data_IF_224263705993
#
_entry.id   IF_224263705993
#
_cell.length_a   1.000
_cell.length_b   1.000
_cell.length_c   1.000
_cell.angle_alpha   90.00
_cell.angle_beta   90.00
_cell.angle_gamma   90.00
#
_symmetry.space_group_name_H-M   'P 1'
#
loop_
_entity.id
_entity.type
_entity.pdbx_description
1 polymer ?
#
# COMPACT_ATOMS: atom_id res chain seq x y z
N UNK A 1 7.27 5.04 7.58
CA UNK A 1 7.43 4.34 6.46
C UNK A 1 6.56 3.82 5.42
N UNK A 2 6.81 4.15 4.26
CA UNK A 2 5.65 4.12 2.98
C UNK A 2 6.66 2.89 2.14
N UNK A 3 5.64 1.60 1.53
CA UNK A 3 6.34 0.67 1.15
C UNK A 3 5.45 -0.10 0.36
N UNK A 4 5.45 -0.68 -0.71
CA UNK A 4 4.69 -1.57 -1.17
C UNK A 4 4.32 -2.68 -0.47
N UNK A 5 3.25 -3.01 -1.02
CA UNK A 5 2.77 -4.61 -0.51
C UNK A 5 1.54 -5.22 -1.33
N UNK A 6 2.22 -6.82 -1.36
CA UNK A 6 1.50 -7.48 -2.51
C UNK A 6 0.10 -8.29 -1.26
N UNK A 7 -0.34 -7.79 -0.42
CA UNK A 7 -1.23 -8.41 -0.34
C UNK A 7 -2.78 -7.30 -0.44
N UNK A 8 -2.10 -6.60 -0.67
CA UNK A 8 -3.15 -5.38 -1.04
C UNK A 8 -3.20 -5.16 -2.54
N UNK A 9 -4.48 -5.06 -3.14
CA UNK A 9 -5.16 -4.85 -4.62
C UNK A 9 -4.54 -3.20 -5.21
N UNK A 10 -3.80 -3.48 -6.16
CA UNK A 10 -3.09 -2.05 -6.90
C UNK A 10 -3.82 -1.09 -6.67
N UNK A 11 -2.85 0.20 -6.18
CA UNK A 11 -3.91 1.28 -5.69
C UNK A 11 -4.05 1.73 -4.57
N UNK A 12 -4.11 0.14 -3.99
CA UNK A 12 -5.35 0.97 -2.52
C UNK A 12 -4.18 0.61 -1.19
N UNK A 13 -4.65 1.45 -0.18
CA UNK A 13 -4.11 2.23 0.55
C UNK A 13 -4.57 1.24 2.23
N UNK A 14 -3.35 1.17 3.05
CA UNK A 14 -3.77 0.93 4.78
C UNK A 14 -2.19 1.47 5.52
N UNK A 15 -3.23 2.39 5.99
CA UNK A 15 -1.76 3.58 7.24
C UNK A 15 -2.08 1.97 8.37
N UNK A 16 -0.91 1.68 8.96
CA UNK A 16 -0.91 0.75 10.26
C UNK A 16 0.33 1.27 11.17
N UNK A 17 -0.52 1.10 12.41
CA UNK A 17 0.59 1.33 13.48
C UNK A 17 1.47 -0.17 13.77
N UNK A 18 2.79 -0.01 14.36
CA UNK A 18 3.07 -1.42 14.36
C UNK A 18 3.11 -2.62 13.66
N UNK A 19 4.06 -3.88 13.86
CA UNK A 19 3.80 -4.80 13.31
C UNK A 19 5.20 -5.41 12.33
N UNK A 20 5.39 -6.61 12.13
CA UNK A 20 5.93 -7.60 11.25
C UNK A 20 6.34 -6.65 10.60
N UNK A 21 7.55 -7.59 9.57
CA UNK A 21 8.48 -7.40 8.01
C UNK A 21 7.20 -7.82 7.37
N UNK A 22 6.26 -8.77 7.55
CA UNK A 22 5.44 -8.90 6.62
C UNK A 22 6.30 -9.91 5.30
N UNK A 23 7.61 -10.20 5.45
CA UNK A 23 8.44 -11.07 4.55
C UNK A 23 9.18 -9.50 3.74
N UNK A 24 8.80 -8.66 3.85
CA UNK A 24 9.03 -7.30 3.05
C UNK A 24 10.98 -6.74 3.93
N UNK A 25 11.88 -7.46 3.27
CA UNK A 25 13.27 -7.41 3.48
C UNK A 25 13.59 -5.79 3.76
N UNK A 26 13.12 -4.86 3.39
CA UNK A 26 13.66 -3.90 3.68
C UNK A 26 12.92 -3.20 5.51
N UNK A 27 11.29 -3.63 5.89
CA UNK A 27 10.69 -3.73 6.55
C UNK A 27 11.98 -4.59 7.85
N UNK A 28 12.07 -5.97 7.40
CA UNK A 28 12.69 -6.67 8.30
C UNK A 28 14.23 -5.66 8.64
N UNK A 29 15.07 -4.69 7.91
CA UNK A 29 15.97 -4.00 8.35
C UNK A 29 15.77 -2.90 8.95
N UNK A 30 14.40 -2.40 8.92
CA UNK A 30 14.43 -1.01 9.73
C UNK A 30 14.25 -1.38 10.85
N UNK A 31 13.12 -2.56 11.22
CA UNK A 31 12.86 -3.20 12.47
C UNK A 31 14.13 -3.77 13.10
N UNK A 32 15.23 -4.11 12.25
CA UNK A 32 16.13 -5.17 13.35
C UNK A 32 17.28 -3.31 13.19
N UNK A 33 17.08 -2.48 12.79
CA UNK A 33 18.07 -1.47 12.70
C UNK A 33 17.51 -0.78 14.20
N UNK A 34 16.12 -0.83 14.13
CA UNK A 34 15.52 0.49 15.35
C UNK A 34 15.46 -0.16 16.23
N UNK A 35 15.68 -1.47 16.64
CA UNK A 35 15.17 -2.40 17.30
C UNK A 35 13.53 -2.30 18.28
N UNK A 36 12.78 -1.41 17.38
CA UNK A 36 11.20 -1.62 17.56
C UNK A 36 10.28 -1.52 16.41
N UNK A 37 9.23 -1.99 16.73
CA UNK A 37 8.39 -1.88 15.61
C UNK A 37 7.03 -0.40 15.71
N UNK A 38 7.47 0.68 16.58
CA UNK A 38 6.50 1.53 16.80
C UNK A 38 6.91 2.64 15.74
N UNK A 39 6.28 2.28 14.60
CA UNK A 39 6.32 3.12 13.90
C UNK A 39 5.22 3.23 12.67
N UNK A 40 4.63 4.00 12.53
CA UNK A 40 3.51 4.30 11.51
C UNK A 40 4.35 3.92 9.83
N UNK A 41 2.83 3.05 9.23
CA UNK A 41 3.60 2.36 7.94
C UNK A 41 2.27 2.98 7.13
N UNK A 42 2.62 3.39 5.68
CA UNK A 42 1.61 3.46 4.59
C UNK A 42 1.80 2.68 3.90
N UNK A 43 0.56 1.58 3.84
CA UNK A 43 1.15 0.49 2.90
C UNK A 43 0.62 0.74 1.52
N UNK A 44 1.32 0.66 0.68
CA UNK A 44 0.63 0.62 -1.01
C UNK A 44 0.09 -0.72 -2.07
N UNK A 45 -0.64 -0.62 -1.92
CA UNK A 45 -1.04 -1.86 -2.73
C UNK A 45 -0.52 -2.11 -4.10
N UNK A 46 -0.23 -3.26 -4.05
CA UNK A 46 0.84 -3.68 -5.64
C UNK A 46 -0.39 -5.13 -6.38
N UNK A 47 -0.68 -5.76 -5.51
CA UNK A 47 -1.62 -6.67 -6.10
C UNK A 47 -0.65 -7.99 -6.02
N UNK A 48 -1.00 -9.34 -6.30
CA UNK A 48 -0.37 -10.55 -5.93
C UNK A 48 0.19 -10.54 -7.57
N UNK A 49 1.46 -11.43 -7.99
CA UNK A 49 1.83 -11.37 -9.05
C UNK A 49 1.26 -13.04 -9.61
N UNK A 50 0.75 -13.23 -11.06
CA UNK A 50 0.22 -14.31 -11.45
C UNK A 50 0.57 -15.61 -10.76
N UNK A 51 -0.17 -16.67 -10.88
CA UNK A 51 0.19 -18.12 -10.20
C UNK A 51 1.79 -18.53 -10.99
N UNK A 52 2.55 -18.84 -10.05
CA UNK A 52 4.13 -19.32 -10.47
C UNK A 52 5.44 -18.30 -10.94
N UNK A 53 4.67 -16.89 -10.64
CA UNK A 53 5.38 -15.77 -11.20
C UNK A 53 6.18 -15.41 -9.62
N UNK A 54 7.42 -15.15 -9.67
CA UNK A 54 8.36 -14.75 -8.37
C UNK A 54 8.14 -13.39 -7.85
N UNK A 55 7.60 -13.54 -6.30
CA UNK A 55 7.07 -12.13 -6.03
C UNK A 55 8.18 -11.51 -6.39
N UNK A 56 9.63 -11.93 -5.68
CA UNK A 56 10.81 -10.91 -5.99
C UNK A 56 10.55 -9.93 -7.17
N UNK A 57 10.70 -10.63 -8.24
CA UNK A 57 10.71 -10.43 -9.99
C UNK A 57 9.65 -9.47 -10.35
N UNK A 58 8.60 -9.73 -9.90
CA UNK A 58 7.25 -9.00 -9.54
C UNK A 58 7.52 -7.12 -9.18
N UNK A 59 8.23 -7.18 -8.15
CA UNK A 59 8.47 -6.12 -7.10
C UNK A 59 9.35 -5.37 -7.74
N UNK A 60 10.05 -5.96 -8.89
CA UNK A 60 11.20 -5.05 -9.27
C UNK A 60 10.65 -4.69 -11.02
N UNK A 61 9.53 -5.24 -11.33
CA UNK A 61 8.98 -4.98 -12.74
C UNK A 61 8.69 -3.91 -12.88
N UNK A 62 8.12 -3.12 -13.94
CA UNK A 62 7.77 -2.07 -14.03
C UNK A 62 5.85 -2.68 -14.32
N UNK A 63 5.22 -1.53 -13.79
CA UNK A 63 3.71 -1.66 -14.12
C UNK A 63 3.42 -1.06 -15.41
N UNK A 64 2.31 -2.59 -16.06
CA UNK A 64 1.86 -2.33 -17.24
C UNK A 64 0.91 -0.77 -17.67
N UNK A 65 0.97 -0.35 -18.78
CA UNK A 65 0.45 0.86 -19.14
C UNK A 65 -0.96 1.33 -18.67
N UNK A 66 -1.72 -0.12 -19.09
CA UNK A 66 -3.54 -0.63 -18.29
C UNK A 66 -3.28 -0.19 -16.90
N UNK A 67 -2.41 -0.23 -16.23
CA UNK A 67 -2.46 0.03 -14.27
C UNK A 67 -1.88 1.20 -14.64
N UNK A 68 -1.78 2.18 -15.32
CA UNK A 68 -1.20 3.69 -14.90
C UNK A 68 -1.94 4.26 -14.03
N UNK A 69 -3.13 4.44 -14.66
CA UNK A 69 -4.12 5.45 -13.97
C UNK A 69 -4.89 4.98 -12.76
N UNK A 70 -4.97 3.53 -12.35
CA UNK A 70 -4.79 2.94 -10.85
C UNK A 70 -4.29 3.10 -9.74
N UNK A 71 -2.82 3.01 -10.91
CA UNK A 71 -1.30 3.55 -9.73
C UNK A 71 -1.29 5.10 -9.42
N UNK A 72 -1.82 6.31 -10.37
CA UNK A 72 -1.72 7.91 -10.48
C UNK A 72 -2.58 7.72 -9.03
N UNK A 73 -4.09 7.19 -8.75
CA UNK A 73 -5.39 7.57 -8.23
C UNK A 73 -4.90 6.93 -7.10
N UNK A 74 -4.08 5.97 -7.00
CA UNK A 74 -3.11 5.68 -5.92
C UNK A 74 -2.04 6.27 -4.94
N UNK A 75 -1.90 6.75 -5.67
CA UNK A 75 -0.45 7.92 -4.87
C UNK A 75 -0.63 9.03 -4.97
N UNK A 76 -1.80 9.73 -5.95
CA UNK A 76 -3.18 10.79 -5.32
C UNK A 76 -3.48 10.72 -4.02
N UNK A 77 -3.80 9.62 -3.53
CA UNK A 77 -4.62 9.15 -2.55
C UNK A 77 -3.58 9.27 -0.99
N UNK A 78 -2.31 8.24 -1.94
CA UNK A 78 -1.40 8.11 -0.59
C UNK A 78 -0.48 9.47 -0.64
N UNK A 79 -0.63 10.43 -1.24
CA UNK A 79 -0.20 12.11 -0.70
C UNK A 79 -1.30 12.70 0.18
N UNK A 80 -2.27 12.49 -0.25
CA UNK A 80 -3.45 12.71 0.73
C UNK A 80 -3.63 11.86 2.13
N UNK A 81 -2.88 10.93 2.04
CA UNK A 81 -3.18 9.94 3.55
C UNK A 81 -2.01 10.54 4.40
N UNK A 82 -0.97 10.92 3.68
CA UNK A 82 0.59 11.34 3.81
C UNK A 82 0.09 12.54 4.52
N UNK A 83 -0.62 14.11 4.06
CA UNK A 83 -0.88 15.09 4.55
C UNK A 83 -1.71 15.29 5.85
N UNK A 84 -2.96 14.38 5.79
CA UNK A 84 -3.46 14.18 6.79
C UNK A 84 -3.29 13.35 8.23
N UNK A 85 -2.13 12.44 7.86
CA UNK A 85 -1.45 11.61 9.08
C UNK A 85 -0.32 12.36 9.46
N UNK A 86 0.10 13.11 9.19
CA UNK A 86 1.35 14.95 9.54
C UNK A 86 0.04 15.55 10.07
N UNK A 87 -0.69 16.34 9.32
CA UNK A 87 -1.49 17.40 10.21
C UNK A 87 -2.56 17.08 11.33
N UNK A 88 -3.23 16.08 11.00
CA UNK A 88 -4.43 15.63 11.67
C UNK A 88 -4.09 14.01 13.29
N UNK A 89 -2.81 13.49 12.48
CA UNK A 89 -2.31 12.15 13.16
C UNK A 89 -3.26 10.74 13.24
N UNK A 90 -2.54 10.29 13.33
CA UNK A 90 -2.58 8.59 12.66
C UNK A 90 -4.32 8.09 12.91
N UNK A 91 -4.67 8.08 13.81
CA UNK A 91 -6.44 7.54 13.90
C UNK A 91 -7.12 8.32 13.14
N UNK A 92 -6.95 9.64 12.83
CA UNK A 92 -7.50 10.59 11.72
C UNK A 92 -7.27 10.28 10.83
N UNK A 93 -6.19 9.86 10.01
CA UNK A 93 -5.86 8.94 8.75
C UNK A 93 -6.03 7.99 8.37
N UNK A 94 -6.32 7.00 9.42
CA UNK A 94 -6.97 6.14 9.48
C UNK A 94 -7.79 5.78 8.99
N UNK A 95 -8.28 6.30 10.05
CA UNK A 95 -10.34 6.56 9.97
C UNK A 95 -10.51 7.20 8.42
N UNK A 96 -10.25 7.90 7.78
CA UNK A 96 -10.55 8.49 6.44
C UNK A 96 -9.75 7.44 5.41
N UNK A 97 -8.97 6.74 5.16
CA UNK A 97 -8.03 6.33 4.41
C UNK A 97 -8.00 4.71 4.53
N UNK A 98 -8.22 3.93 5.80
CA UNK A 98 -8.30 2.80 5.83
C UNK A 98 -9.53 2.09 5.30
N UNK A 99 -10.63 2.73 4.75
CA UNK A 99 -11.71 2.30 4.27
C UNK A 99 -12.02 2.06 2.82
N UNK A 100 -12.48 0.61 3.10
CA UNK A 100 -12.61 0.05 1.23
C UNK A 100 -13.53 1.02 0.37
N UNK A 101 -12.78 1.81 -0.65
CA UNK A 101 -13.41 1.99 -1.37
C UNK A 101 -14.08 0.76 -2.64
N UNK A 102 -15.37 0.54 -1.81
CA UNK A 102 -16.88 0.14 -2.29
C UNK A 102 -16.54 -0.63 -3.96
N UNK A 103 -16.38 -1.09 -4.78
CA UNK A 103 -16.24 -1.31 -6.28
C UNK A 103 -17.42 -1.17 -6.90
N UNK A 104 -17.79 0.15 -6.81
CA UNK A 104 -19.06 0.58 -7.88
C UNK A 104 -18.67 1.04 -9.09
N UNK A 105 -19.16 0.55 -9.84
CA UNK A 105 -19.32 0.44 -11.18
C UNK A 105 -18.58 -0.32 -12.20
N UNK A 106 -19.07 -1.25 -12.77
CA UNK A 106 -18.10 -1.78 -13.74
C UNK A 106 -18.65 -3.47 -14.44
N UNK A 107 -20.46 -3.62 -14.06
CA UNK A 107 -21.19 -4.56 -14.56
C UNK A 107 -22.26 -3.79 -15.13
N UNK A 108 -21.99 -3.21 -16.35
CA UNK A 108 -22.89 -3.08 -17.60
C UNK A 108 -22.40 -3.01 -18.94
N UNK A 109 -21.67 -3.99 -19.56
CA UNK A 109 -21.85 -3.84 -21.24
C UNK A 109 -21.68 -5.09 -21.79
N UNK A 110 -22.91 -5.71 -22.15
CA UNK A 110 -22.97 -6.69 -23.55
C UNK A 110 -23.09 -8.31 -23.20
#
# INVERSE_FOLDING_TARGET
VIHDDLDLELGRLRIKRNGGSGGHNGLLSILTALETDEFCRLKVGIGRPAPGEDPAEFVLSPFPPEETPRIEAGLERAVAALESLVAEGIEAAMNRFNVRVGEGEGDEDG
#
